data_IF_235560997512
#
_entry.id   IF_235560997512
#
_cell.length_a   1.000
_cell.length_b   1.000
_cell.length_c   1.000
_cell.angle_alpha   90.00
_cell.angle_beta   90.00
_cell.angle_gamma   90.00
#
_symmetry.space_group_name_H-M   'P 1'
#
loop_
_entity.id
_entity.type
_entity.pdbx_description
1 polymer ?
#
# COMPACT_ATOMS: atom_id res chain seq x y z
N UNK A 1 -1.45 -16.57 -3.69
CA UNK A 1 -1.41 -17.16 -1.97
C UNK A 1 -2.21 -16.25 -1.46
N UNK A 2 -2.81 -14.46 -1.61
CA UNK A 2 -3.48 -14.24 -0.69
C UNK A 2 -4.69 -13.65 -1.53
N UNK A 3 -4.54 -13.74 -2.88
CA UNK A 3 -5.78 -13.78 -3.90
C UNK A 3 -6.83 -15.26 -3.97
N UNK A 4 -5.36 -16.20 -3.97
CA UNK A 4 -5.98 -17.37 -4.16
C UNK A 4 -6.45 -18.30 -3.11
N UNK A 5 -6.81 -17.87 -1.63
CA UNK A 5 -7.29 -18.05 -0.58
C UNK A 5 -8.96 -17.42 -0.66
N UNK A 6 -8.90 -15.94 -0.77
CA UNK A 6 -9.89 -14.82 -0.73
C UNK A 6 -10.49 -15.65 -1.84
N UNK A 7 -10.87 -16.27 -3.11
CA UNK A 7 -11.45 -16.68 -3.70
C UNK A 7 -12.32 -17.77 -3.29
N UNK A 8 -11.44 -18.74 -2.76
CA UNK A 8 -11.68 -20.16 -2.65
C UNK A 8 -12.59 -20.20 -1.62
N UNK A 9 -12.58 -19.03 -0.58
CA UNK A 9 -13.41 -18.69 -0.01
C UNK A 9 -14.92 -17.79 -0.23
N UNK A 10 -14.71 -17.29 -1.39
CA UNK A 10 -15.68 -16.42 -1.57
C UNK A 10 -15.76 -15.33 -1.47
N UNK A 11 -14.52 -14.70 -0.81
CA UNK A 11 -14.40 -13.21 -0.05
C UNK A 11 -14.57 -12.08 -0.90
N UNK A 12 -15.77 -11.51 0.09
CA UNK A 12 -16.24 -10.33 -1.55
C UNK A 12 -15.71 -8.81 -0.62
N UNK A 13 -14.89 -8.99 0.04
CA UNK A 13 -14.24 -7.54 0.57
C UNK A 13 -12.66 -7.62 1.48
N UNK A 14 -11.82 -7.21 1.19
CA UNK A 14 -10.58 -7.24 2.58
C UNK A 14 -10.35 -5.41 2.73
N UNK A 15 -9.43 -5.63 4.20
CA UNK A 15 -8.93 -4.77 4.56
C UNK A 15 -7.65 -4.89 4.71
N UNK A 16 -6.80 -4.05 4.43
CA UNK A 16 -5.90 -4.34 4.48
C UNK A 16 -4.96 -3.40 5.65
N UNK A 17 -4.18 -3.91 6.46
CA UNK A 17 -3.68 -2.82 7.25
C UNK A 17 -2.15 -2.88 7.55
N UNK A 18 -1.32 -1.64 6.89
CA UNK A 18 -0.52 -1.65 6.60
C UNK A 18 0.03 -0.37 7.68
N UNK A 19 1.51 -0.17 7.29
CA UNK A 19 2.07 1.40 7.60
C UNK A 19 2.23 2.21 7.12
N UNK A 20 1.69 3.54 7.17
CA UNK A 20 1.52 4.72 6.73
C UNK A 20 2.11 5.40 5.54
N UNK A 21 3.42 4.69 5.56
CA UNK A 21 4.45 4.99 4.49
C UNK A 21 4.34 3.89 3.13
N UNK A 22 3.30 2.72 3.60
CA UNK A 22 3.36 1.68 2.56
C UNK A 22 1.31 1.55 1.81
N UNK A 23 1.04 2.47 2.58
CA UNK A 23 -0.51 2.43 2.22
C UNK A 23 -0.76 2.75 0.79
N UNK A 24 -0.30 3.53 0.26
CA UNK A 24 -0.40 3.60 -1.15
C UNK A 24 0.22 2.36 -1.87
N UNK A 25 1.37 1.98 -1.86
CA UNK A 25 2.04 0.96 -2.49
C UNK A 25 0.89 -0.27 -2.61
N UNK A 26 0.42 -0.80 -1.19
CA UNK A 26 -0.04 -1.81 -1.67
C UNK A 26 -1.60 -1.76 -1.81
N UNK A 27 -2.35 -0.41 -1.43
CA UNK A 27 -3.37 -0.32 -2.51
C UNK A 27 -3.01 -0.23 -4.12
N UNK A 28 -2.39 -0.14 -4.54
CA UNK A 28 -2.04 -0.24 -6.02
C UNK A 28 -1.97 -1.53 -6.71
N UNK A 29 -0.75 -2.47 -5.63
CA UNK A 29 -0.72 -3.78 -5.46
C UNK A 29 -2.00 -4.52 -5.88
N UNK A 30 -2.36 -4.36 -4.65
CA UNK A 30 -4.22 -5.12 -4.15
C UNK A 30 -4.98 -5.19 -5.05
N UNK A 31 -5.28 -3.51 -5.49
CA UNK A 31 -6.10 -3.22 -6.45
C UNK A 31 -5.60 -3.80 -7.74
N UNK A 32 -4.34 -4.05 -8.41
CA UNK A 32 -3.79 -4.50 -9.65
C UNK A 32 -4.08 -5.93 -9.50
N UNK A 33 -3.62 -7.03 -8.47
CA UNK A 33 -4.20 -8.55 -8.04
C UNK A 33 -5.36 -8.90 -8.35
N UNK A 34 -6.42 -7.67 -7.61
CA UNK A 34 -8.29 -8.40 -8.04
C UNK A 34 -8.52 -7.64 -8.79
N UNK A 35 -7.74 -6.89 -9.87
CA UNK A 35 -8.31 -5.91 -11.01
C UNK A 35 -9.74 -6.69 -11.63
N UNK A 36 -9.48 -8.12 -11.96
CA UNK A 36 -10.80 -9.09 -12.42
C UNK A 36 -11.21 -9.72 -11.69
N UNK A 37 -11.53 -9.17 -10.29
CA UNK A 37 -12.23 -10.20 -9.30
C UNK A 37 -12.76 -9.30 -8.77
N UNK A 38 -14.37 -9.94 -8.07
CA UNK A 38 -15.52 -8.68 -7.77
C UNK A 38 -14.90 -8.68 -6.23
N UNK A 39 -13.79 -8.19 -5.53
CA UNK A 39 -13.82 -8.40 -4.38
C UNK A 39 -13.32 -6.64 -4.21
N UNK A 40 -13.72 -6.26 -2.67
CA UNK A 40 -13.83 -4.84 -2.96
C UNK A 40 -12.62 -4.64 -1.89
N UNK A 41 -11.50 -4.09 -2.06
CA UNK A 41 -10.22 -3.54 -1.56
C UNK A 41 -10.53 -2.30 -0.66
N UNK A 42 -10.33 -2.39 0.51
CA UNK A 42 -9.67 -1.10 1.25
C UNK A 42 -8.22 -1.44 1.92
N UNK A 43 -7.92 -0.25 2.05
CA UNK A 43 -6.35 0.08 3.09
C UNK A 43 -6.47 0.49 3.62
N UNK A 44 -5.75 0.54 5.17
CA UNK A 44 -6.10 1.54 6.14
C UNK A 44 -4.56 1.26 6.99
N UNK A 45 -3.66 2.40 7.35
CA UNK A 45 -2.59 2.65 7.49
C UNK A 45 -2.69 2.22 9.21
N UNK A 46 -1.83 1.59 10.12
CA UNK A 46 -1.71 1.28 11.47
C UNK A 46 -1.66 2.95 11.56
N UNK A 47 -2.37 3.02 13.02
CA UNK A 47 -1.71 4.04 14.01
C UNK A 47 -0.91 3.56 14.88
N UNK A 48 -0.54 2.53 15.07
CA UNK A 48 0.90 2.07 15.62
C UNK A 48 2.36 1.97 15.06
N UNK A 49 2.43 3.00 14.17
CA UNK A 49 3.43 3.67 13.57
C UNK A 49 3.90 5.38 14.32
N UNK A 50 5.77 5.12 14.85
CA UNK A 50 5.85 6.50 14.90
C UNK A 50 6.01 7.51 13.96
N UNK A 51 5.55 6.98 12.68
CA UNK A 51 5.29 8.08 11.65
C UNK A 51 4.21 9.16 11.59
N UNK A 52 4.80 10.60 11.83
CA UNK A 52 3.64 11.94 12.00
C UNK A 52 4.01 12.27 10.63
N UNK A 53 2.55 12.61 10.35
CA UNK A 53 2.59 13.16 8.88
C UNK A 53 2.82 14.81 9.56
N UNK A 54 2.62 15.36 10.24
CA UNK A 54 3.09 16.94 10.62
C UNK A 54 4.54 17.29 10.71
N UNK A 55 5.27 16.33 11.15
CA UNK A 55 6.90 16.06 11.26
C UNK A 55 7.68 15.00 10.59
N UNK A 56 7.24 14.70 9.70
CA UNK A 56 7.44 13.34 8.94
C UNK A 56 9.07 14.02 8.32
N UNK A 57 9.41 14.58 8.11
CA UNK A 57 10.76 15.15 7.70
C UNK A 57 11.57 16.03 8.83
N UNK A 58 11.42 15.47 9.70
CA UNK A 58 12.09 15.92 11.42
C UNK A 58 12.71 14.90 11.83
N UNK A 59 12.32 13.37 11.51
CA UNK A 59 13.22 12.19 11.69
C UNK A 59 13.77 11.66 10.46
N UNK A 60 15.60 11.78 10.52
CA UNK A 60 16.00 11.36 9.09
C UNK A 60 15.85 9.95 8.82
N UNK A 61 15.02 9.04 9.18
CA UNK A 61 14.30 7.64 8.79
C UNK A 61 13.24 7.85 8.26
N UNK A 62 12.65 9.00 8.47
CA UNK A 62 11.27 8.89 7.54
C UNK A 62 11.04 10.02 6.56
N UNK A 63 12.20 10.94 6.45
CA UNK A 63 12.75 11.72 5.71
C UNK A 63 13.02 10.65 4.35
N UNK A 64 14.05 9.58 4.51
CA UNK A 64 14.38 8.66 3.65
C UNK A 64 13.65 7.50 3.57
N UNK A 65 12.76 7.13 3.73
CA UNK A 65 11.77 6.35 3.48
C UNK A 65 10.99 6.74 2.45
N UNK A 66 10.30 8.69 2.57
CA UNK A 66 9.66 8.88 1.82
C UNK A 66 10.06 9.56 0.68
N UNK A 67 11.08 9.35 0.41
CA UNK A 67 12.29 10.00 -0.73
C UNK A 67 12.64 8.54 -1.23
N UNK A 68 12.72 7.68 -0.86
CA UNK A 68 12.87 6.55 -1.96
C UNK A 68 11.46 6.07 -2.10
N UNK A 69 10.33 6.19 -1.52
CA UNK A 69 8.87 5.76 -1.74
C UNK A 69 8.35 6.38 -3.34
N UNK A 70 9.00 7.94 -3.22
CA UNK A 70 8.67 8.67 -4.27
C UNK A 70 10.07 8.23 -5.69
N UNK A 71 11.07 7.58 -5.42
CA UNK A 71 11.74 7.50 -6.68
C UNK A 71 11.28 5.88 -7.18
N UNK A 72 10.33 5.31 -6.46
CA UNK A 72 10.03 3.70 -6.86
C UNK A 72 9.10 4.32 -7.20
N UNK A 73 7.61 5.22 -7.05
CA UNK A 73 7.14 5.34 -7.48
C UNK A 73 7.06 6.17 -9.03
N UNK A 74 8.33 6.84 -9.01
CA UNK A 74 8.66 7.77 -10.38
C UNK A 74 8.99 6.44 -11.28
N UNK A 75 9.81 5.42 -10.94
CA UNK A 75 10.22 4.63 -11.46
C UNK A 75 8.81 3.34 -12.16
N UNK A 76 7.82 2.97 -11.30
CA UNK A 76 6.67 2.48 -11.52
C UNK A 76 5.81 3.53 -12.91
N UNK A 77 5.79 4.92 -12.53
CA UNK A 77 5.17 5.29 -14.00
C UNK A 77 5.90 5.56 -15.03
N UNK A 78 6.87 5.77 -14.90
CA UNK A 78 7.98 5.41 -16.09
C UNK A 78 8.10 3.99 -16.66
N UNK A 79 8.34 2.77 -15.62
CA UNK A 79 8.05 1.39 -16.54
C UNK A 79 7.08 0.87 -16.94
N UNK A 80 5.99 2.12 -16.67
CA UNK A 80 4.62 0.98 -16.54
C UNK A 80 3.46 2.01 -17.19
N UNK A 81 4.00 3.07 -17.62
CA UNK A 81 3.33 4.06 -19.30
C UNK A 81 4.27 3.41 -20.46
#
# INVERSE_FOLDING_TARGET
>A
MVRDISLKREVTSLIIITSPTHTRRAWLTFNKVFEKDNVRISVVPTLYSDFRPDNWWKTDKYLQDVILEYQKLFYYYIKYL
#
